data_IF_871358408001
#
_entry.id   IF_871358408001
#
_cell.length_a   1.000
_cell.length_b   1.000
_cell.length_c   1.000
_cell.angle_alpha   90.00
_cell.angle_beta   90.00
_cell.angle_gamma   90.00
#
_symmetry.space_group_name_H-M   'P 1'
#
loop_
_entity.id
_entity.type
_entity.pdbx_description
1 polymer ?
#
# COMPACT_ATOMS: atom_id res chain seq x y z
N UNK A 1 4.09 -11.00 -17.50
CA UNK A 1 2.62 -11.48 -17.45
C UNK A 1 2.23 -13.01 -18.14
N UNK A 2 2.82 -13.00 -19.19
CA UNK A 2 2.15 -14.09 -20.05
C UNK A 2 2.19 -15.58 -19.53
N UNK A 3 3.18 -15.04 -18.18
CA UNK A 3 3.54 -16.70 -17.82
C UNK A 3 3.10 -16.56 -16.57
N UNK A 4 1.96 -15.91 -16.18
CA UNK A 4 1.02 -15.94 -15.24
C UNK A 4 -0.16 -16.39 -14.68
N UNK A 5 -0.60 -16.67 -16.22
CA UNK A 5 -1.86 -16.75 -16.68
C UNK A 5 -2.27 -17.54 -16.17
N UNK A 6 -1.98 -18.67 -15.57
CA UNK A 6 -2.74 -19.98 -15.25
C UNK A 6 -1.81 -20.28 -13.60
N UNK A 7 -0.96 -19.45 -13.45
CA UNK A 7 -0.33 -19.46 -11.90
C UNK A 7 -0.87 -19.08 -10.95
N UNK A 8 -0.41 -19.18 -9.57
CA UNK A 8 -0.48 -19.03 -8.12
C UNK A 8 0.11 -17.42 -7.90
N UNK A 9 -0.40 -16.47 -7.44
CA UNK A 9 -0.10 -15.16 -7.14
C UNK A 9 -0.41 -14.96 -6.02
N UNK A 10 0.36 -14.18 -5.10
CA UNK A 10 -0.07 -12.67 -4.19
C UNK A 10 0.10 -11.12 -4.81
N UNK A 11 -0.56 -10.63 -3.84
CA UNK A 11 -0.42 -8.92 -3.98
C UNK A 11 0.06 -8.34 -2.97
N UNK A 12 0.67 -7.39 -3.16
CA UNK A 12 1.41 -6.43 -1.97
C UNK A 12 0.12 -4.80 -2.41
N UNK A 13 -0.47 -4.21 -1.58
CA UNK A 13 -0.94 -3.27 -1.82
C UNK A 13 -0.36 -1.87 -0.75
N UNK A 14 -0.26 -0.94 -1.11
CA UNK A 14 0.13 0.28 -0.68
C UNK A 14 -0.33 1.31 -1.17
N UNK A 15 -1.21 2.18 -0.05
CA UNK A 15 -1.60 3.28 -0.58
C UNK A 15 -0.47 4.80 -0.13
N UNK A 16 -0.74 5.61 -1.09
CA UNK A 16 0.05 6.93 -0.57
C UNK A 16 -0.25 7.86 -1.41
N UNK A 17 -0.06 8.95 -0.70
CA UNK A 17 -1.14 10.40 -1.07
C UNK A 17 0.41 11.01 -2.08
N UNK A 18 0.13 11.61 -3.46
CA UNK A 18 0.70 12.30 -4.33
C UNK A 18 1.28 13.92 -3.26
N UNK A 19 2.56 14.72 -4.31
CA UNK A 19 2.36 16.16 -4.14
C UNK A 19 0.92 16.81 -4.45
N UNK A 20 0.06 16.39 -4.73
CA UNK A 20 -0.98 17.06 -5.50
C UNK A 20 -2.48 16.68 -4.44
N UNK A 21 -1.77 16.00 -3.37
CA UNK A 21 -3.07 15.11 -2.15
C UNK A 21 -4.10 14.38 -3.42
N UNK A 22 -3.10 13.43 -4.37
CA UNK A 22 -4.04 12.41 -4.62
C UNK A 22 -4.18 10.92 -4.03
N UNK A 23 -4.81 10.25 -3.69
CA UNK A 23 -4.44 9.12 -3.56
C UNK A 23 -4.03 8.28 -4.27
N UNK A 24 -2.67 7.56 -4.30
CA UNK A 24 -2.39 6.52 -5.06
C UNK A 24 -2.49 5.35 -4.61
N UNK A 25 -2.69 4.52 -5.40
CA UNK A 25 -2.83 2.85 -4.67
C UNK A 25 -1.51 2.26 -5.73
N UNK A 26 -0.62 1.56 -5.18
CA UNK A 26 0.27 0.96 -5.64
C UNK A 26 0.08 -1.09 -5.73
N UNK A 27 -0.10 -1.68 -6.47
CA UNK A 27 0.12 -2.79 -6.44
C UNK A 27 0.78 -3.28 -7.41
N UNK A 28 1.48 -4.49 -6.24
CA UNK A 28 2.77 -5.14 -6.72
C UNK A 28 2.29 -6.62 -6.84
N UNK A 29 2.22 -7.48 -7.75
CA UNK A 29 2.39 -8.67 -7.96
C UNK A 29 3.78 -10.12 -7.85
N UNK A 30 3.61 -10.99 -6.69
CA UNK A 30 4.36 -11.65 -6.68
C UNK A 30 3.82 -12.84 -7.53
N UNK A 31 4.95 -13.89 -7.83
CA UNK A 31 4.86 -14.87 -8.30
C UNK A 31 5.98 -16.06 -8.91
N UNK A 32 5.29 -17.47 -8.98
CA UNK A 32 6.75 -17.96 -9.60
C UNK A 32 6.26 -18.69 -10.65
N UNK A 33 7.04 -18.19 -11.46
CA UNK A 33 6.88 -19.10 -12.77
C UNK A 33 7.16 -20.51 -13.24
N UNK A 34 6.71 -20.79 -14.55
CA UNK A 34 6.91 -22.51 -14.34
C UNK A 34 8.38 -22.86 -14.39
N UNK A 35 9.27 -21.73 -14.44
CA UNK A 35 10.93 -22.31 -14.40
C UNK A 35 11.10 -22.08 -12.91
N UNK A 36 10.36 -21.91 -12.25
CA UNK A 36 11.17 -21.81 -10.79
C UNK A 36 11.36 -20.56 -10.11
N UNK A 37 11.47 -19.54 -11.05
CA UNK A 37 11.70 -18.15 -10.96
C UNK A 37 10.67 -17.43 -10.64
N UNK A 38 11.12 -16.68 -9.33
CA UNK A 38 10.55 -15.82 -8.46
C UNK A 38 10.11 -14.26 -9.12
N UNK A 39 9.53 -14.31 -9.18
CA UNK A 39 8.53 -12.23 -9.89
C UNK A 39 8.15 -11.40 -9.34
N UNK A 40 8.41 -10.18 -9.60
CA UNK A 40 7.87 -9.16 -8.42
C UNK A 40 7.44 -7.89 -9.33
N UNK A 41 6.24 -7.78 -9.91
CA UNK A 41 6.00 -6.77 -10.61
C UNK A 41 4.78 -5.82 -9.73
N UNK A 42 5.09 -4.65 -10.58
CA UNK A 42 4.06 -3.27 -10.43
C UNK A 42 3.50 -2.78 -11.62
N UNK A 43 2.35 -3.68 -11.98
CA UNK A 43 1.52 -3.36 -12.97
C UNK A 43 1.53 -2.34 -13.23
N UNK A 44 0.24 -1.19 -12.35
CA UNK A 44 -0.20 -0.34 -12.43
C UNK A 44 0.39 0.51 -11.29
N UNK A 45 0.14 2.38 -11.22
CA UNK A 45 -0.63 2.81 -10.34
C UNK A 45 -1.82 3.26 -10.23
N UNK A 46 -2.86 3.05 -9.73
CA UNK A 46 -4.23 3.61 -10.04
C UNK A 46 -4.15 4.95 -9.15
N UNK A 47 -4.58 6.08 -9.76
CA UNK A 47 -4.91 6.98 -8.84
C UNK A 47 -6.77 7.34 -8.61
N UNK A 48 -6.47 6.76 -7.34
CA UNK A 48 -8.14 6.67 -6.81
C UNK A 48 -8.88 8.15 -6.86
N UNK A 49 -9.56 8.86 -7.45
CA UNK A 49 -9.48 10.32 -7.31
C UNK A 49 -11.44 10.57 -6.70
N UNK A 50 -11.90 9.86 -6.43
CA UNK A 50 -13.43 9.75 -6.30
C UNK A 50 -14.16 9.11 -5.24
N UNK A 51 -13.52 7.84 -4.81
CA UNK A 51 -14.40 6.73 -4.19
C UNK A 51 -13.86 6.08 -2.96
N UNK A 52 -14.35 6.62 -1.25
CA UNK A 52 -14.13 5.97 -0.20
C UNK A 52 -14.44 4.67 0.22
N UNK A 53 -13.98 3.67 0.42
CA UNK A 53 -14.03 2.67 0.72
C UNK A 53 -14.08 1.62 0.19
N UNK A 54 -14.95 1.45 -1.00
CA UNK A 54 -15.33 0.14 -1.84
C UNK A 54 -14.49 0.00 -3.13
N UNK A 55 -13.66 1.20 -3.31
CA UNK A 55 -12.85 1.30 -4.47
C UNK A 55 -11.73 0.85 -4.69
N UNK A 56 -11.06 0.34 -2.97
CA UNK A 56 -9.72 -0.44 -3.47
C UNK A 56 -10.05 -1.77 -3.84
N UNK A 57 -11.45 -2.62 -3.50
CA UNK A 57 -11.73 -3.69 -3.88
C UNK A 57 -11.81 -3.59 -5.50
N UNK A 58 -12.96 -3.15 -5.72
CA UNK A 58 -12.77 -2.85 -6.99
C UNK A 58 -11.98 -2.34 -7.75
N UNK A 59 -11.25 -1.59 -7.36
CA UNK A 59 -9.79 -0.76 -8.25
C UNK A 59 -8.39 -2.52 -8.22
N UNK A 60 -8.60 -3.51 -7.63
CA UNK A 60 -7.57 -4.45 -7.65
C UNK A 60 -8.42 -5.81 -8.55
N UNK A 61 -9.48 -5.80 -8.85
CA UNK A 61 -10.20 -6.48 -9.49
C UNK A 61 -9.94 -5.99 -10.81
N UNK A 62 -10.47 -4.65 -11.05
CA UNK A 62 -10.31 -4.19 -12.24
C UNK A 62 -9.05 -4.20 -13.04
N UNK A 63 -7.62 -4.08 -12.10
CA UNK A 63 -6.30 -4.50 -12.25
C UNK A 63 -6.37 -5.37 -13.28
N UNK A 64 -6.45 -6.08 -12.07
CA UNK A 64 -6.24 -7.79 -12.07
C UNK A 64 -6.93 -8.16 -13.41
N UNK A 65 -8.38 -8.03 -13.92
CA UNK A 65 -9.13 -7.94 -15.02
C UNK A 65 -8.51 -7.85 -16.16
N UNK A 66 -7.63 -6.55 -16.17
CA UNK A 66 -6.92 -5.88 -16.94
C UNK A 66 -5.40 -6.83 -17.78
N UNK A 67 -5.36 -7.78 -16.74
CA UNK A 67 -3.81 -8.50 -16.70
C UNK A 67 -4.25 -9.97 -16.86
N UNK A 68 -6.30 -10.34 -17.25
CA UNK A 68 -6.81 -11.43 -17.11
C UNK A 68 -5.94 -12.45 -16.22
N UNK A 69 -6.21 -12.04 -15.08
CA UNK A 69 -6.07 -12.87 -13.88
C UNK A 69 -7.24 -12.86 -12.97
N UNK A 70 -7.51 -13.59 -12.33
CA UNK A 70 -8.85 -14.06 -11.82
C UNK A 70 -8.49 -14.04 -9.74
N UNK A 71 -9.02 -13.06 -8.76
CA UNK A 71 -8.82 -13.90 -7.53
C UNK A 71 -8.88 -14.92 -7.17
N UNK A 72 -9.10 -16.00 -7.92
CA UNK A 72 -9.10 -17.15 -7.30
C UNK A 72 -8.28 -17.97 -7.63
N UNK A 73 -7.23 -17.26 -8.24
CA UNK A 73 -5.77 -17.86 -8.16
C UNK A 73 -4.45 -16.83 -7.11
N UNK A 74 -5.53 -15.89 -6.09
CA UNK A 74 -5.01 -15.50 -5.62
C UNK A 74 -4.38 -16.17 -4.28
N UNK A 75 -3.30 -16.07 -3.82
CA UNK A 75 -3.03 -16.99 -2.95
C UNK A 75 -2.31 -16.27 -1.44
N UNK A 76 -2.44 -15.26 -1.31
CA UNK A 76 -1.86 -13.87 -0.10
C UNK A 76 -2.28 -12.78 -1.11
N UNK A 77 -1.92 -12.00 0.35
CA UNK A 77 -2.58 -10.46 0.45
C UNK A 77 -1.75 -9.90 1.16
N UNK A 78 -1.25 -8.89 1.04
CA UNK A 78 -0.22 -8.03 1.99
C UNK A 78 -0.06 -6.58 2.12
N UNK A 79 -1.18 -6.12 3.32
CA UNK A 79 -0.73 -4.70 3.31
C UNK A 79 -0.62 -4.00 4.62
N UNK A 80 -0.78 -2.96 5.24
CA UNK A 80 -0.41 -2.08 6.34
C UNK A 80 -1.93 -2.82 7.10
N UNK A 81 -2.14 -2.09 8.57
CA UNK A 81 -3.00 -2.42 9.27
C UNK A 81 -3.69 -1.07 9.23
N UNK A 82 -4.08 -0.70 8.33
CA UNK A 82 -5.10 0.54 8.35
C UNK A 82 -6.64 0.28 8.23
N UNK A 83 -7.35 0.69 8.80
CA UNK A 83 -8.96 0.28 9.19
C UNK A 83 -9.97 -0.43 7.92
N UNK A 84 -9.53 0.31 6.73
CA UNK A 84 -9.45 0.38 5.36
C UNK A 84 -9.40 -0.98 4.60
N UNK A 85 -7.83 -1.51 5.41
CA UNK A 85 -7.25 -2.57 4.70
C UNK A 85 -7.46 -3.69 5.36
N UNK A 86 -7.67 -3.52 6.62
CA UNK A 86 -7.90 -4.74 7.60
C UNK A 86 -8.97 -4.91 8.25
N UNK A 87 -10.46 -3.76 8.09
CA UNK A 87 -11.10 -4.15 9.10
C UNK A 87 -12.13 -5.07 8.75
N UNK A 88 -12.44 -5.71 9.93
CA UNK A 88 -13.32 -6.94 10.13
C UNK A 88 -14.60 -7.22 9.31
N UNK A 89 -15.37 -6.59 9.14
CA UNK A 89 -16.44 -5.92 8.29
C UNK A 89 -16.11 -5.78 6.98
N UNK A 90 -15.87 -4.44 6.55
CA UNK A 90 -15.64 -4.20 5.24
C UNK A 90 -13.82 -3.58 4.92
N UNK A 91 -13.05 -4.37 5.47
CA UNK A 91 -11.84 -4.08 5.15
C UNK A 91 -11.37 -4.99 3.78
N UNK A 92 -10.93 -4.70 3.03
CA UNK A 92 -9.79 -5.05 1.57
C UNK A 92 -9.71 -6.75 1.92
N UNK A 93 -9.36 -6.87 3.27
CA UNK A 93 -8.86 -8.33 3.78
C UNK A 93 -10.27 -9.03 4.10
N UNK A 94 -11.22 -8.62 4.22
CA UNK A 94 -11.89 -9.10 4.40
C UNK A 94 -13.06 -9.49 3.21
N UNK A 95 -12.78 -8.56 2.66
CA UNK A 95 -13.59 -9.06 1.41
C UNK A 95 -13.11 -9.87 0.27
N UNK A 96 -11.67 -9.62 0.34
CA UNK A 96 -11.21 -10.87 -0.38
C UNK A 96 -11.58 -12.42 -0.42
N UNK A 97 -11.29 -12.50 1.37
CA UNK A 97 -11.18 -13.51 1.89
C UNK A 97 -12.63 -14.19 1.59
N UNK A 98 -13.90 -13.43 1.58
CA UNK A 98 -15.44 -14.16 1.76
C UNK A 98 -15.28 -14.52 0.29
N UNK A 99 -14.36 -13.98 -0.99
CA UNK A 99 -14.68 -14.19 -2.51
C UNK A 99 -13.39 -15.93 -2.55
N UNK A 100 -11.86 -15.50 -2.00
CA UNK A 100 -11.11 -16.59 -1.52
C UNK A 100 -10.50 -16.65 -0.73
N UNK A 101 -11.01 -17.91 0.16
CA UNK A 101 -10.76 -17.95 1.55
C UNK A 101 -9.21 -18.71 1.36
N UNK A 102 -8.55 -18.81 -0.30
CA UNK A 102 -7.12 -18.99 0.10
C UNK A 102 -5.89 -17.96 -0.14
N UNK A 103 -6.49 -17.06 -0.13
CA UNK A 103 -5.71 -15.40 -0.12
C UNK A 103 -5.26 -15.47 1.18
N UNK A 104 -4.50 -15.94 2.34
CA UNK A 104 -3.88 -15.75 3.27
C UNK A 104 -3.41 -14.20 3.39
N UNK A 105 -4.01 -13.72 4.38
CA UNK A 105 -3.43 -11.91 5.12
C UNK A 105 -2.12 -11.97 5.63
N UNK A 106 -1.32 -11.24 4.96
CA UNK A 106 0.21 -10.71 6.00
C UNK A 106 0.12 -9.36 6.04
N UNK A 107 0.42 -9.18 6.66
CA UNK A 107 0.67 -7.96 7.39
C UNK A 107 1.64 -7.17 7.14
N UNK A 108 2.13 -6.26 6.44
CA UNK A 108 3.32 -5.74 5.57
C UNK A 108 4.73 -5.74 6.82
N UNK A 109 5.51 -6.29 6.92
CA UNK A 109 6.61 -6.39 7.57
C UNK A 109 7.16 -5.09 8.09
N UNK A 110 7.12 -4.12 6.70
CA UNK A 110 8.15 -2.83 6.67
C UNK A 110 6.98 -1.89 7.31
N UNK A 111 5.87 -1.96 7.37
CA UNK A 111 4.71 -1.32 8.44
C UNK A 111 4.88 -1.66 9.57
N UNK A 112 5.13 -2.78 9.91
CA UNK A 112 5.39 -3.06 11.62
C UNK A 112 6.38 -3.04 12.32
N UNK A 113 7.58 -3.18 11.33
CA UNK A 113 9.06 -2.29 11.83
C UNK A 113 9.05 -0.80 11.81
N UNK A 114 8.22 -0.10 10.93
CA UNK A 114 8.15 1.48 11.26
C UNK A 114 7.65 1.81 12.40
N UNK A 115 6.16 0.90 13.01
CA UNK A 115 5.19 1.20 13.95
C UNK A 115 6.03 0.81 15.08
N UNK A 116 7.20 -0.48 15.19
CA UNK A 116 7.94 -0.63 16.52
C UNK A 116 9.12 0.97 16.70
N UNK A 117 9.65 1.20 15.44
CA UNK A 117 10.68 2.30 15.78
C UNK A 117 9.77 3.33 15.93
N UNK A 118 8.68 3.49 15.28
CA UNK A 118 8.28 5.24 16.10
C UNK A 118 7.68 4.55 17.84
N UNK A 119 6.97 3.67 18.04
CA UNK A 119 6.95 3.20 19.54
C UNK A 119 8.43 3.32 20.38
N UNK A 120 9.26 3.11 19.97
CA UNK A 120 10.67 3.31 20.82
C UNK A 120 11.50 4.53 21.01
N UNK A 121 11.26 4.99 19.33
CA UNK A 121 11.76 6.70 19.90
C UNK A 121 10.57 7.86 19.98
N UNK A 122 9.36 7.44 20.36
CA UNK A 122 8.48 8.01 21.55
C UNK A 122 8.45 7.92 22.52
N UNK A 123 9.24 6.42 23.09
CA UNK A 123 9.50 6.62 24.58
C UNK A 123 11.11 6.83 24.92
N UNK A 124 11.86 7.35 24.04
CA UNK A 124 13.43 8.26 24.03
C UNK A 124 13.03 9.77 24.10
N UNK A 125 12.73 10.31 25.20
CA UNK A 125 12.64 11.33 25.22
C UNK A 125 13.06 13.14 24.62
N UNK A 126 14.73 12.30 23.92
CA UNK A 126 15.89 13.45 22.84
C UNK A 126 15.16 13.12 21.65
N UNK A 127 15.27 11.76 21.46
CA UNK A 127 14.69 11.16 20.20
C UNK A 127 12.64 11.84 20.20
N UNK A 128 12.32 11.86 20.68
CA UNK A 128 11.14 12.22 20.60
C UNK A 128 10.80 14.39 20.36
N UNK A 129 11.75 14.61 21.49
CA UNK A 129 11.86 16.12 20.90
C UNK A 129 12.25 16.46 19.36
N UNK A 130 13.61 15.69 19.25
CA UNK A 130 13.99 15.89 18.03
C UNK A 130 12.82 15.90 16.67
N UNK A 131 12.01 14.63 16.42
CA UNK A 131 11.20 14.54 15.58
C UNK A 131 9.98 15.36 15.99
N UNK A 132 9.87 15.89 16.81
CA UNK A 132 8.71 17.20 17.28
C UNK A 132 9.35 18.36 16.49
N UNK A 133 10.85 18.46 16.54
CA UNK A 133 11.20 20.04 16.06
C UNK A 133 11.12 19.75 14.86
N UNK A 134 11.29 18.60 13.87
CA UNK A 134 11.48 18.38 12.62
C UNK A 134 10.26 18.21 12.13
N UNK A 135 9.05 17.82 12.71
CA UNK A 135 7.71 17.55 12.62
C UNK A 135 7.15 19.05 12.29
N UNK A 136 7.81 20.03 13.24
CA UNK A 136 6.95 21.56 13.23
C UNK A 136 7.97 22.13 11.94
N UNK A 137 9.35 22.43 11.86
CA UNK A 137 10.10 22.60 10.81
C UNK A 137 9.36 22.69 9.22
N UNK A 138 9.14 20.66 9.00
CA UNK A 138 8.70 20.54 7.97
C UNK A 138 6.98 21.26 7.63
N UNK A 139 5.85 21.23 9.01
CA UNK A 139 4.81 21.92 8.88
C UNK A 139 4.79 23.16 8.51
N UNK A 140 6.04 24.20 8.92
CA UNK A 140 6.17 25.70 8.73
C UNK A 140 6.66 25.91 7.36
N UNK A 141 7.68 25.24 6.55
CA UNK A 141 7.97 25.07 5.38
C UNK A 141 7.13 24.41 4.19
N UNK A 142 6.30 23.70 4.30
CA UNK A 142 5.22 22.60 3.98
C UNK A 142 4.61 23.17 3.98
N UNK A 143 3.19 24.02 4.64
CA UNK A 143 2.28 24.68 4.93
C UNK A 143 2.39 25.95 3.76
N UNK A 144 3.34 26.34 3.36
CA UNK A 144 3.43 27.82 2.46
C UNK A 144 3.79 27.67 1.35
N UNK A 145 2.88 27.62 0.14
CA UNK A 145 3.51 27.79 -1.38
C UNK A 145 5.08 28.17 -1.75
N UNK A 146 5.04 29.72 -0.92
CA UNK A 146 5.96 30.55 -1.46
C UNK A 146 7.65 29.99 -0.67
N UNK A 147 6.98 29.32 0.43
CA UNK A 147 8.71 28.81 1.11
C UNK A 147 8.49 27.26 0.86
N UNK A 148 8.16 26.47 0.36
CA UNK A 148 8.44 25.37 -0.68
C UNK A 148 8.85 25.90 -1.94
N UNK A 149 8.38 26.34 -2.52
CA UNK A 149 9.43 26.99 -3.57
C UNK A 149 10.28 27.84 -3.57
N UNK A 150 11.06 28.27 -2.69
CA UNK A 150 12.22 28.82 -2.56
C UNK A 150 13.19 27.78 -2.12
N UNK A 151 12.85 26.72 -1.51
CA UNK A 151 13.39 25.14 -1.05
C UNK A 151 13.79 24.74 -2.25
N UNK A 152 13.22 24.74 -3.06
CA UNK A 152 13.42 23.95 -4.30
C UNK A 152 13.87 24.48 -5.45
N UNK A 153 14.57 25.83 -5.25
CA UNK A 153 15.25 26.69 -6.04
C UNK A 153 16.46 27.31 -5.61
N UNK A 154 16.88 26.84 -4.03
CA UNK A 154 17.70 26.71 -3.96
C UNK A 154 18.79 25.49 -3.81
#
# INVERSE_FOLDING_TARGET
>A
MKDLANGFFSILVDESHDISVKEQMALVLHYVNKKRNYYRVVPQYCTCSKYRRFVTQYAIECLLCEHNLSLSKLRGQGYDGASNMQGDINGLKTLILKENKSAFYVHCFAHQLQLTLVGIAKNHINIAKFFYVVSNLVTVVGGFCKRRDALRNA
#
